data_IF_320501915190
#
_entry.id   IF_320501915190
#
_cell.length_a   1.000
_cell.length_b   1.000
_cell.length_c   1.000
_cell.angle_alpha   90.00
_cell.angle_beta   90.00
_cell.angle_gamma   90.00
#
_symmetry.space_group_name_H-M   'P 1'
#
loop_
_entity.id
_entity.type
_entity.pdbx_description
1 polymer ?
#
# COMPACT_ATOMS: atom_id res chain seq x y z
N UNK A 1 21.55 -6.82 -5.09
CA UNK A 1 20.45 -6.47 -4.36
C UNK A 1 21.22 -5.73 -3.26
N UNK A 2 21.66 -4.61 -2.66
CA UNK A 2 21.89 -3.77 -1.67
C UNK A 2 20.75 -3.80 -1.28
N UNK A 3 20.51 -4.03 0.40
CA UNK A 3 19.21 -3.66 1.12
C UNK A 3 19.66 -2.63 1.87
N UNK A 4 18.72 -1.66 1.51
CA UNK A 4 18.86 -0.34 2.34
C UNK A 4 18.58 -0.86 3.72
N UNK A 5 19.41 -0.31 4.72
CA UNK A 5 19.59 0.33 6.03
C UNK A 5 18.35 0.75 6.42
N UNK A 6 17.15 0.00 7.00
CA UNK A 6 15.83 0.46 7.77
C UNK A 6 16.23 0.98 8.66
N UNK A 7 16.54 2.37 8.87
CA UNK A 7 16.04 3.50 10.22
C UNK A 7 14.34 2.68 10.73
N UNK A 8 14.93 2.22 12.19
CA UNK A 8 13.68 1.66 12.99
C UNK A 8 12.81 3.05 13.72
N UNK A 9 13.33 4.07 13.88
CA UNK A 9 12.67 5.13 13.93
C UNK A 9 11.64 6.12 13.13
N UNK A 10 12.05 6.08 11.51
CA UNK A 10 11.44 6.31 10.62
C UNK A 10 10.06 5.52 10.07
N UNK A 11 9.01 6.13 9.84
CA UNK A 11 8.40 5.76 8.94
C UNK A 11 8.44 4.89 8.15
N UNK A 12 8.71 3.42 7.86
CA UNK A 12 8.89 2.48 6.65
C UNK A 12 8.47 2.87 5.33
N UNK A 13 7.18 3.76 5.03
CA UNK A 13 6.56 4.11 3.96
C UNK A 13 7.24 5.48 3.66
N UNK A 14 8.02 5.87 4.60
CA UNK A 14 8.67 7.59 3.79
C UNK A 14 9.94 7.04 3.56
N UNK A 15 10.57 5.98 4.17
CA UNK A 15 11.89 5.54 3.58
C UNK A 15 11.93 4.72 2.31
N UNK A 16 10.96 4.69 1.74
CA UNK A 16 10.21 4.06 0.30
C UNK A 16 9.78 2.63 0.23
N UNK A 17 9.56 2.32 1.61
CA UNK A 17 9.05 1.09 1.58
C UNK A 17 7.76 0.89 1.60
N UNK A 18 7.28 0.09 0.76
CA UNK A 18 5.45 -0.01 0.34
C UNK A 18 4.83 -0.19 1.75
N UNK A 19 4.67 -0.23 3.10
CA UNK A 19 3.88 0.07 4.18
C UNK A 19 2.42 -0.08 4.12
N UNK A 20 1.53 -1.16 4.30
CA UNK A 20 -0.11 -0.66 4.38
C UNK A 20 -0.77 -0.10 5.39
N UNK A 21 -0.13 -0.37 6.43
CA UNK A 21 -0.51 0.08 7.44
C UNK A 21 -1.58 1.27 7.85
N UNK A 22 -1.32 2.42 6.83
CA UNK A 22 -1.99 4.15 7.22
C UNK A 22 -3.57 3.35 6.31
N UNK A 23 -3.62 2.14 5.27
CA UNK A 23 -5.04 1.95 5.32
C UNK A 23 -5.81 0.94 5.67
N UNK A 24 -4.85 0.11 6.97
CA UNK A 24 -4.94 -1.68 7.67
C UNK A 24 -5.61 -0.70 9.08
N UNK A 25 -6.74 -1.38 9.27
CA UNK A 25 -7.66 -1.25 10.60
C UNK A 25 -6.00 -1.75 12.25
N UNK A 26 -6.42 -0.92 12.94
CA UNK A 26 -5.58 -1.36 13.95
C UNK A 26 -5.84 -2.70 14.84
N UNK A 27 -5.43 -2.99 15.68
CA UNK A 27 -5.98 -3.96 16.65
C UNK A 27 -4.27 -5.13 16.99
N UNK A 28 -3.54 -5.35 15.91
CA UNK A 28 -2.45 -6.44 15.96
C UNK A 28 -1.51 -5.61 16.66
N UNK A 29 -1.37 -4.81 17.35
CA UNK A 29 -0.16 -3.91 17.89
C UNK A 29 0.97 -3.00 17.14
N UNK A 30 0.72 -3.44 15.89
CA UNK A 30 1.98 -2.95 14.24
C UNK A 30 2.64 -4.24 14.63
N UNK A 31 2.67 -5.19 14.52
CA UNK A 31 3.52 -6.67 15.28
C UNK A 31 4.92 -6.69 13.88
N UNK A 32 4.13 -6.04 12.53
CA UNK A 32 5.17 -6.21 11.35
C UNK A 32 6.29 -4.70 11.77
N UNK A 33 5.91 -3.64 11.60
CA UNK A 33 6.22 -2.41 11.80
C UNK A 33 7.36 -2.59 12.69
N UNK A 34 7.25 -3.43 14.06
CA UNK A 34 7.45 -3.23 15.40
C UNK A 34 8.62 -4.49 14.96
N UNK A 35 8.84 -4.67 14.03
CA UNK A 35 10.31 -5.62 13.66
C UNK A 35 11.01 -5.42 11.91
N UNK A 36 10.72 -4.32 12.01
CA UNK A 36 11.33 -3.65 10.39
C UNK A 36 10.31 -4.35 9.36
N UNK A 37 9.38 -4.78 9.21
CA UNK A 37 8.66 -5.51 8.09
C UNK A 37 7.55 -4.21 7.81
N UNK A 38 7.61 -4.34 6.70
CA UNK A 38 6.32 -3.61 6.00
C UNK A 38 4.84 -4.65 6.84
N UNK A 39 3.83 -3.73 7.00
CA UNK A 39 2.92 -4.06 6.75
C UNK A 39 1.84 -4.76 5.86
N UNK A 40 1.37 -5.93 5.47
CA UNK A 40 0.50 -6.62 4.27
C UNK A 40 -0.44 -6.11 4.51
N UNK A 41 -0.92 -5.75 5.74
CA UNK A 41 -2.75 -5.59 5.81
C UNK A 41 -3.75 -6.45 6.08
N UNK A 42 -3.38 -7.44 6.47
CA UNK A 42 -4.42 -8.67 6.99
C UNK A 42 -5.19 -8.41 7.48
N UNK A 43 -5.58 -6.95 8.54
CA UNK A 43 -6.89 -6.61 8.99
C UNK A 43 -7.99 -5.89 8.40
N UNK A 44 -7.33 -5.75 7.34
CA UNK A 44 -8.84 -5.13 6.42
C UNK A 44 -8.71 -3.89 6.12
N UNK A 45 -9.72 -2.97 6.02
CA UNK A 45 -9.65 -1.79 6.02
C UNK A 45 -9.58 -0.97 7.13
N UNK A 46 -8.79 0.26 7.38
CA UNK A 46 -8.95 1.19 8.32
C UNK A 46 -10.48 1.57 8.09
N UNK A 47 -11.29 2.51 9.52
CA UNK A 47 -12.51 2.89 9.87
C UNK A 47 -12.58 4.10 8.53
N UNK A 48 -13.77 3.62 8.26
CA UNK A 48 -14.45 4.54 7.09
C UNK A 48 -14.04 4.59 5.56
N UNK A 49 -12.88 3.53 5.52
CA UNK A 49 -12.39 3.39 4.34
C UNK A 49 -13.52 2.43 3.33
N UNK A 50 -14.10 2.83 2.66
CA UNK A 50 -15.11 2.16 1.28
C UNK A 50 -14.08 1.35 0.81
N UNK A 51 -13.02 1.42 -0.01
CA UNK A 51 -11.86 0.96 -0.74
C UNK A 51 -10.88 0.57 -0.02
N UNK A 52 -10.25 -0.55 0.20
CA UNK A 52 -9.02 -0.75 1.36
C UNK A 52 -7.84 -0.09 -0.03
N UNK A 53 -7.88 -0.55 -1.09
CA UNK A 53 -6.41 -0.20 -2.18
C UNK A 53 -6.78 1.23 -2.29
N UNK A 54 -7.65 1.34 -2.79
CA UNK A 54 -7.49 3.33 -3.20
C UNK A 54 -7.17 3.78 -1.92
N UNK A 55 -7.92 3.79 -0.24
CA UNK A 55 -6.74 4.10 0.78
C UNK A 55 -5.78 3.80 0.76
N UNK A 56 -5.23 2.90 0.19
CA UNK A 56 -3.67 3.14 0.73
C UNK A 56 -3.37 3.50 -0.59
N UNK A 57 -4.00 3.68 -2.07
CA UNK A 57 -3.03 4.19 -2.99
C UNK A 57 -3.09 6.21 -2.26
N UNK A 58 -3.99 6.25 -1.94
CA UNK A 58 -3.97 7.63 -1.00
C UNK A 58 -2.88 8.07 -0.49
N UNK A 59 -2.25 7.22 0.71
CA UNK A 59 -1.35 7.01 1.15
C UNK A 59 0.27 7.33 0.88
N UNK A 60 0.20 6.32 -0.35
CA UNK A 60 1.58 5.86 -1.14
C UNK A 60 1.42 7.56 -1.79
N UNK A 61 0.93 8.47 -2.52
CA UNK A 61 0.38 9.26 -3.09
C UNK A 61 1.22 10.11 -2.30
N UNK A 62 1.05 10.12 -0.91
CA UNK A 62 0.75 11.47 -0.14
C UNK A 62 2.08 11.12 0.49
N UNK A 63 3.33 10.47 -0.17
CA UNK A 63 4.57 10.31 0.10
C UNK A 63 5.59 10.72 -0.72
N UNK A 64 5.02 10.60 -2.06
CA UNK A 64 5.48 10.90 -3.47
C UNK A 64 6.20 12.47 -3.33
N UNK A 65 7.40 12.70 -2.96
CA UNK A 65 7.94 14.40 -3.32
C UNK A 65 8.44 14.45 -4.30
N UNK A 66 7.54 14.58 -5.04
CA UNK A 66 8.20 15.25 -6.46
C UNK A 66 6.83 15.65 -7.26
N UNK A 67 7.07 16.73 -8.29
CA UNK A 67 5.94 17.15 -9.05
C UNK A 67 6.17 17.09 -10.38
N UNK A 68 7.30 16.57 -10.46
CA UNK A 68 7.92 16.51 -12.17
C UNK A 68 7.11 15.02 -12.41
N UNK A 69 5.84 15.00 -13.28
CA UNK A 69 5.47 13.79 -14.25
C UNK A 69 6.47 12.60 -14.64
N UNK A 70 7.36 12.96 -15.03
CA UNK A 70 8.34 11.66 -15.55
C UNK A 70 8.98 11.15 -14.21
N UNK A 71 9.33 11.55 -13.46
CA UNK A 71 9.93 11.13 -12.06
C UNK A 71 8.68 10.42 -11.28
N UNK A 72 7.27 11.01 -11.15
CA UNK A 72 6.22 10.02 -10.32
C UNK A 72 6.37 9.00 -11.34
N UNK A 73 6.42 8.83 -12.65
CA UNK A 73 6.13 7.67 -13.24
C UNK A 73 7.23 6.68 -13.59
N UNK A 74 8.45 6.98 -13.03
CA UNK A 74 9.77 6.30 -12.54
C UNK A 74 9.25 5.72 -11.01
N UNK A 75 8.98 6.38 -10.27
CA UNK A 75 8.19 5.90 -8.91
C UNK A 75 7.61 4.87 -8.96
N UNK A 76 6.29 4.77 -9.56
CA UNK A 76 5.42 4.22 -9.93
C UNK A 76 5.78 2.82 -10.18
N UNK A 77 6.77 3.04 -10.97
CA UNK A 77 7.17 2.21 -12.07
C UNK A 77 8.06 0.96 -11.20
N UNK A 78 8.21 1.00 -9.98
CA UNK A 78 9.00 0.93 -8.84
C UNK A 78 7.95 -0.38 -8.31
N UNK A 79 6.50 0.35 -8.45
CA UNK A 79 5.15 -1.04 -7.72
C UNK A 79 4.94 -2.39 -9.01
N UNK A 80 5.78 -3.68 -8.77
CA UNK A 80 6.07 -4.01 -9.73
C UNK A 80 4.70 -5.01 -9.94
N UNK A 81 3.84 -5.23 -8.52
CA UNK A 81 2.52 -5.70 -8.56
C UNK A 81 1.60 -5.08 -7.88
N UNK A 82 0.87 -3.74 -8.56
CA UNK A 82 -0.37 -2.88 -7.80
C UNK A 82 -0.90 -3.68 -7.43
N UNK A 83 -2.08 -4.77 -8.17
CA UNK A 83 -2.97 -5.50 -7.66
C UNK A 83 -2.83 -5.94 -6.39
N UNK A 84 -1.53 -6.96 -6.53
CA UNK A 84 -1.23 -8.26 -5.59
C UNK A 84 -0.65 -7.32 -4.28
N UNK A 85 -0.15 -5.93 -4.30
CA UNK A 85 -0.01 -4.77 -3.13
C UNK A 85 -1.12 -4.29 -2.72
N UNK A 86 -1.93 -3.80 -3.53
CA UNK A 86 -3.24 -2.78 -2.91
C UNK A 86 -4.00 -3.48 -2.61
N UNK A 87 -4.33 -5.00 -2.73
CA UNK A 87 -5.51 -5.74 -2.72
C UNK A 87 -5.17 -7.33 -2.14
N UNK A 88 -4.25 -7.59 -2.18
CA UNK A 88 -3.70 -8.84 -1.47
C UNK A 88 -5.16 -9.65 -0.73
N UNK A 89 -5.82 -8.81 0.11
CA UNK A 89 -6.76 -9.36 0.62
C UNK A 89 -8.24 -8.78 0.67
N UNK A 90 -8.30 -8.08 0.31
CA UNK A 90 -9.79 -7.20 -0.08
C UNK A 90 -9.85 -6.70 -1.65
N UNK A 91 -9.34 -7.47 -2.96
CA UNK A 91 -9.84 -7.30 -4.18
C UNK A 91 -10.91 -7.75 -4.58
N UNK A 92 -12.00 -8.87 -3.34
CA UNK A 92 -13.48 -8.95 -3.89
C UNK A 92 -14.36 -8.13 -3.36
N UNK A 93 -14.10 -7.60 -2.25
CA UNK A 93 -14.51 -6.40 -2.08
C UNK A 93 -14.12 -4.77 -2.33
N UNK A 94 -13.32 -4.58 -3.33
CA UNK A 94 -12.96 -3.19 -4.12
C UNK A 94 -14.24 -3.10 -5.18
N UNK A 95 -13.87 -1.74 -5.27
CA UNK A 95 -14.28 -0.98 -6.14
C UNK A 95 -13.80 -1.36 -7.74
N UNK A 96 -12.83 -2.28 -7.75
CA UNK A 96 -12.16 -2.91 -9.31
C UNK A 96 -13.00 -3.73 -9.44
N UNK A 97 -14.61 -3.63 -10.09
CA UNK A 97 -14.87 -5.18 -10.78
C UNK A 97 -14.07 -5.72 -11.28
N UNK A 98 -13.73 -7.15 -11.07
CA UNK A 98 -13.80 -7.95 -11.92
C UNK A 98 -14.68 -7.48 -12.95
N UNK A 99 -13.71 -7.37 -14.46
CA UNK A 99 -14.49 -7.30 -15.82
C UNK A 99 -15.70 -8.09 -15.51
N UNK A 100 -16.68 -7.22 -15.47
CA UNK A 100 -18.08 -8.25 -16.15
C UNK A 100 -17.86 -8.95 -17.08
N UNK A 101 -17.92 -10.04 -16.37
CA UNK A 101 -18.45 -11.26 -17.73
C UNK A 101 -19.31 -10.12 -18.78
N UNK A 102 -18.64 -10.58 -20.21
CA UNK A 102 -18.68 -9.63 -21.35
C UNK A 102 -19.98 -10.81 -22.25
N UNK A 103 -20.92 -11.69 -21.05
CA UNK A 103 -21.49 -12.48 -21.36
C UNK A 103 -22.70 -12.27 -20.13
N UNK A 104 -23.73 -11.20 -20.23
CA UNK A 104 -25.24 -11.27 -19.85
C UNK A 104 -26.05 -10.53 -21.24
#
# INVERSE_FOLDING_TARGET
HEVAEIDPDLCLLEQGILCNGPATRSGCGALCPGVNAACVGCYGPAEGAVDYGARLMTAVASVIDSKDPDEIDEILDGLVDPAGSFYRFSLAHSLLHAAKTAVS
#
